data_IF_705175190333
#
_entry.id   IF_705175190333
#
_cell.length_a   1.000
_cell.length_b   1.000
_cell.length_c   1.000
_cell.angle_alpha   90.00
_cell.angle_beta   90.00
_cell.angle_gamma   90.00
#
_symmetry.space_group_name_H-M   'P 1'
#
loop_
_entity.id
_entity.type
_entity.pdbx_description
1 polymer ?
#
# COMPACT_ATOMS: atom_id res chain seq x y z
N UNK A 1 2.92 27.20 -12.09
CA UNK A 1 2.82 28.69 -11.98
C UNK A 1 2.01 29.54 -11.36
N UNK A 2 0.97 28.64 -10.35
CA UNK A 2 0.44 29.17 -9.30
C UNK A 2 1.03 29.62 -7.92
N UNK A 3 2.47 28.80 -7.60
CA UNK A 3 2.96 28.85 -6.34
C UNK A 3 4.13 29.79 -6.53
N UNK A 4 4.84 29.99 -7.49
CA UNK A 4 6.46 30.48 -8.02
C UNK A 4 6.17 32.18 -7.99
N UNK A 5 5.20 32.95 -8.32
CA UNK A 5 5.08 34.11 -8.08
C UNK A 5 5.27 35.04 -6.67
N UNK A 6 4.79 33.60 -5.28
CA UNK A 6 4.60 33.59 -4.20
C UNK A 6 6.02 33.47 -3.70
N UNK A 7 6.53 32.49 -4.13
CA UNK A 7 7.45 31.37 -3.20
C UNK A 7 9.02 31.26 -4.29
N UNK A 8 10.05 31.02 -3.96
CA UNK A 8 11.38 30.93 -4.45
C UNK A 8 11.38 29.20 -4.47
N UNK A 9 11.44 28.46 -5.78
CA UNK A 9 11.76 27.17 -4.92
C UNK A 9 12.91 26.45 -6.03
N UNK A 10 13.30 25.87 -5.56
CA UNK A 10 14.73 24.97 -6.21
C UNK A 10 14.15 23.57 -6.42
N UNK A 11 13.85 23.48 -7.78
CA UNK A 11 13.02 22.40 -8.62
C UNK A 11 14.40 21.40 -9.03
N UNK A 12 13.96 20.19 -8.67
CA UNK A 12 14.73 19.18 -9.52
C UNK A 12 13.70 18.75 -9.87
N UNK A 13 13.61 18.56 -11.20
CA UNK A 13 12.83 17.83 -12.14
C UNK A 13 13.09 16.36 -12.86
N UNK A 14 12.74 15.42 -12.84
CA UNK A 14 12.93 14.32 -13.31
C UNK A 14 12.00 13.91 -14.20
N UNK A 15 12.10 13.45 -15.96
CA UNK A 15 11.65 13.08 -16.24
C UNK A 15 11.28 11.26 -16.49
N UNK A 16 9.66 11.49 -15.96
CA UNK A 16 9.26 9.83 -15.56
C UNK A 16 8.51 9.27 -16.84
N UNK A 17 8.75 10.25 -18.34
CA UNK A 17 7.92 9.59 -19.45
C UNK A 17 8.59 8.25 -19.62
N UNK A 18 7.69 7.85 -20.65
CA UNK A 18 8.02 6.18 -20.78
C UNK A 18 9.38 5.90 -21.73
N UNK A 19 9.44 6.80 -22.20
CA UNK A 19 10.48 6.57 -23.15
C UNK A 19 11.44 6.96 -22.67
N UNK A 20 11.76 8.08 -22.05
CA UNK A 20 13.15 8.60 -20.87
C UNK A 20 13.09 7.38 -19.93
N UNK A 21 12.28 6.77 -19.18
CA UNK A 21 12.32 5.65 -18.18
C UNK A 21 13.32 4.53 -19.44
N UNK A 22 12.57 4.17 -20.71
CA UNK A 22 12.94 3.00 -21.40
C UNK A 22 14.87 3.06 -21.56
N UNK A 23 14.97 4.69 -22.34
CA UNK A 23 16.20 5.00 -22.35
C UNK A 23 17.21 4.73 -21.41
N UNK A 24 16.74 5.14 -19.52
CA UNK A 24 17.44 5.04 -18.99
C UNK A 24 17.74 3.93 -18.21
N UNK A 25 16.86 2.64 -18.53
CA UNK A 25 16.49 1.32 -17.90
C UNK A 25 15.58 2.01 -16.51
N UNK A 26 15.07 2.45 -16.55
CA UNK A 26 14.16 2.68 -15.53
C UNK A 26 15.05 3.75 -14.33
N UNK A 27 16.42 3.66 -14.56
CA UNK A 27 17.40 4.73 -13.46
C UNK A 27 16.65 5.68 -13.40
N UNK A 28 16.07 6.58 -14.15
CA UNK A 28 15.34 7.91 -13.96
C UNK A 28 14.53 7.72 -12.23
N UNK A 29 13.64 6.67 -12.76
CA UNK A 29 12.99 6.35 -11.40
C UNK A 29 13.29 6.26 -10.57
N UNK A 30 14.15 5.49 -9.71
CA UNK A 30 15.65 5.07 -8.83
C UNK A 30 16.06 6.72 -8.41
N UNK A 31 16.29 7.06 -9.34
CA UNK A 31 17.06 8.89 -9.17
C UNK A 31 16.23 9.65 -8.31
N UNK A 32 14.98 9.78 -8.92
CA UNK A 32 13.68 10.27 -8.72
C UNK A 32 13.11 10.09 -6.68
N UNK A 33 13.25 8.91 -6.35
CA UNK A 33 12.73 8.02 -5.54
C UNK A 33 14.00 8.50 -3.95
N UNK A 34 15.36 8.71 -4.51
CA UNK A 34 16.26 8.50 -4.13
C UNK A 34 16.35 10.24 -3.19
N UNK A 35 15.94 11.23 -4.75
CA UNK A 35 15.75 12.41 -4.17
C UNK A 35 14.96 12.92 -3.35
N UNK A 36 13.66 12.63 -3.40
CA UNK A 36 12.30 12.23 -2.61
C UNK A 36 12.96 11.93 -1.16
N UNK A 37 13.87 10.78 -1.00
CA UNK A 37 14.77 11.00 0.22
C UNK A 37 15.06 11.86 1.32
N UNK A 38 16.04 12.34 0.17
CA UNK A 38 17.10 13.44 0.03
C UNK A 38 16.42 14.39 0.87
N UNK A 39 15.03 15.02 -0.02
CA UNK A 39 15.08 16.75 0.49
C UNK A 39 13.97 15.94 1.50
N UNK A 40 12.94 14.88 1.43
CA UNK A 40 11.62 14.87 2.26
C UNK A 40 10.80 15.32 1.74
N UNK A 41 10.16 15.69 0.21
CA UNK A 41 9.40 16.02 -0.09
C UNK A 41 9.56 15.85 -1.99
N UNK A 42 8.28 15.95 -2.43
CA UNK A 42 8.02 15.14 -4.04
C UNK A 42 7.19 15.17 -4.15
N UNK A 43 6.84 16.26 -5.33
CA UNK A 43 5.30 15.89 -6.30
C UNK A 43 5.26 14.58 -7.63
N UNK A 44 5.08 13.81 -7.96
CA UNK A 44 4.68 13.27 -9.10
C UNK A 44 3.49 13.19 -10.02
N UNK A 45 3.79 13.68 -11.04
CA UNK A 45 2.49 13.43 -12.02
C UNK A 45 2.21 12.13 -12.52
N UNK A 46 0.95 11.85 -13.18
CA UNK A 46 0.39 10.54 -13.79
C UNK A 46 1.76 10.47 -14.99
N UNK A 47 1.78 9.05 -15.00
CA UNK A 47 2.66 8.13 -15.89
C UNK A 47 2.37 7.39 -16.17
N UNK A 48 2.74 6.72 -17.61
CA UNK A 48 2.31 5.46 -18.14
C UNK A 48 2.79 3.97 -17.60
N UNK A 49 1.81 3.24 -16.84
CA UNK A 49 2.83 1.69 -16.46
C UNK A 49 2.16 0.59 -17.87
N UNK A 50 3.49 0.41 -18.67
CA UNK A 50 3.13 -0.38 -20.37
C UNK A 50 2.52 -1.80 -19.54
N UNK A 51 1.54 -2.44 -20.52
CA UNK A 51 1.27 -3.59 -20.52
C UNK A 51 1.82 -4.07 -22.29
N UNK A 52 1.33 -5.09 -22.89
CA UNK A 52 1.87 -5.58 -23.75
C UNK A 52 1.63 -4.77 -25.34
N UNK A 53 0.43 -3.96 -25.32
CA UNK A 53 0.23 -3.01 -26.06
C UNK A 53 0.94 -1.89 -26.43
N UNK A 54 1.12 -1.69 -25.07
CA UNK A 54 1.92 -0.43 -24.56
C UNK A 54 3.44 -0.21 -25.43
N UNK A 55 4.54 -1.91 -24.69
CA UNK A 55 5.16 -2.31 -25.08
C UNK A 55 5.78 -2.20 -26.84
N UNK A 56 4.56 -3.15 -26.97
CA UNK A 56 4.63 -2.61 -28.84
C UNK A 56 4.53 -1.12 -29.57
N UNK A 57 3.36 -0.31 -28.85
CA UNK A 57 3.31 1.17 -29.49
C UNK A 57 4.03 2.10 -29.61
N UNK A 58 5.31 1.98 -27.88
CA UNK A 58 6.28 2.96 -27.74
C UNK A 58 7.44 2.08 -28.29
N UNK A 59 7.30 0.72 -28.67
CA UNK A 59 8.53 0.10 -29.39
C UNK A 59 10.15 -0.16 -27.92
N UNK A 60 9.35 -0.42 -26.77
CA UNK A 60 10.13 -0.44 -25.50
C UNK A 60 11.25 -2.03 -25.63
N UNK A 61 11.84 -1.61 -25.11
CA UNK A 61 13.47 -2.76 -24.65
C UNK A 61 12.10 -4.01 -23.72
N UNK A 62 11.47 -3.90 -23.05
CA UNK A 62 10.62 -4.36 -22.08
C UNK A 62 9.20 -4.11 -21.07
N UNK A 63 8.63 -4.61 -20.72
CA UNK A 63 7.18 -4.21 -20.09
C UNK A 63 7.92 -4.00 -18.77
N UNK A 64 7.75 -2.21 -18.45
CA UNK A 64 8.89 -1.48 -17.33
C UNK A 64 7.55 -1.67 -16.12
N UNK A 65 8.04 -2.15 -14.73
CA UNK A 65 7.34 -2.31 -13.74
C UNK A 65 6.73 -0.53 -13.27
N UNK A 66 5.25 -0.35 -12.76
CA UNK A 66 4.95 0.50 -12.11
C UNK A 66 5.94 1.61 -11.69
N UNK A 67 6.04 3.21 -11.90
CA UNK A 67 6.89 3.84 -11.39
C UNK A 67 6.36 4.40 -10.03
N UNK A 68 5.36 4.22 -9.65
CA UNK A 68 4.40 4.42 -8.35
C UNK A 68 4.90 3.28 -7.37
N UNK A 69 4.71 1.83 -7.76
CA UNK A 69 5.91 0.71 -6.93
C UNK A 69 6.74 1.17 -7.01
N UNK A 70 7.81 1.65 -7.59
CA UNK A 70 9.00 1.53 -7.55
C UNK A 70 9.76 2.40 -6.69
N UNK A 71 8.93 4.19 -6.90
CA UNK A 71 9.12 5.05 -6.05
C UNK A 71 8.32 4.35 -4.54
N UNK A 72 7.13 4.21 -4.28
CA UNK A 72 7.10 3.82 -2.70
C UNK A 72 7.76 2.54 -1.99
N UNK A 73 8.26 1.49 -2.66
CA UNK A 73 9.28 0.44 -1.88
C UNK A 73 10.44 1.25 -1.80
N UNK A 74 11.06 2.14 -2.64
CA UNK A 74 12.45 2.80 -2.16
C UNK A 74 12.11 4.35 -1.16
N UNK A 75 11.09 4.48 -1.21
CA UNK A 75 10.30 5.89 -0.05
C UNK A 75 10.19 5.34 1.54
N UNK A 76 9.34 4.17 0.62
CA UNK A 76 9.02 3.26 2.12
C UNK A 76 7.45 4.20 2.89
N UNK A 77 7.02 3.80 3.61
CA UNK A 77 5.96 4.58 4.44
C UNK A 77 4.19 4.17 4.09
N UNK A 78 3.73 4.76 4.61
CA UNK A 78 2.14 4.78 4.29
C UNK A 78 1.76 6.04 3.84
N UNK A 79 0.38 5.23 2.74
CA UNK A 79 -0.23 6.67 1.77
C UNK A 79 -1.57 6.90 2.26
N UNK A 80 -1.38 8.02 3.05
CA UNK A 80 -2.96 8.31 3.30
C UNK A 80 -3.88 8.69 2.54
N UNK A 81 -4.93 8.38 2.23
CA UNK A 81 -6.26 9.00 1.18
C UNK A 81 -7.14 9.25 1.70
N UNK A 82 -7.94 10.16 1.51
CA UNK A 82 -8.87 11.22 2.63
C UNK A 82 -9.48 11.88 1.05
N UNK A 83 -10.93 11.13 1.21
CA UNK A 83 -12.13 11.73 -0.19
C UNK A 83 -11.91 13.35 0.01
N UNK A 84 -12.06 14.01 -0.76
CA UNK A 84 -12.39 15.45 -0.87
C UNK A 84 -13.95 15.54 -1.05
N UNK A 85 -14.71 15.72 0.41
CA UNK A 85 -16.15 16.10 0.33
C UNK A 85 -16.44 17.32 -0.15
N UNK A 86 -17.58 17.11 -1.46
CA UNK A 86 -18.67 18.41 -1.70
C UNK A 86 -19.53 18.22 -1.77
N UNK A 87 -20.16 19.67 -1.17
CA UNK A 87 -21.85 19.76 -0.82
C UNK A 87 -22.52 19.34 -2.35
N UNK A 88 -22.11 19.60 -3.28
CA UNK A 88 -22.62 19.85 -4.54
C UNK A 88 -22.80 18.38 -5.36
N UNK A 89 -22.10 17.81 -4.99
CA UNK A 89 -22.18 16.30 -5.35
C UNK A 89 -23.02 15.64 -4.62
N UNK A 90 -23.60 14.68 -4.75
CA UNK A 90 -24.58 13.76 -4.21
C UNK A 90 -23.56 12.18 -4.10
N UNK A 91 -23.55 11.91 -3.00
CA UNK A 91 -22.68 10.57 -2.44
C UNK A 91 -23.44 9.46 -2.71
N UNK A 92 -23.08 8.51 -3.48
CA UNK A 92 -23.59 7.13 -3.22
C UNK A 92 -23.51 5.94 -2.08
N UNK A 93 -23.34 6.30 -1.23
CA UNK A 93 -23.32 6.55 -0.04
C UNK A 93 -23.79 7.21 0.98
N UNK A 94 -24.76 7.53 0.69
CA UNK A 94 -25.83 8.46 1.70
C UNK A 94 -25.67 8.13 2.90
N UNK A 95 -25.15 7.42 3.74
CA UNK A 95 -25.32 7.20 5.39
C UNK A 95 -23.56 7.74 5.71
N UNK A 96 -22.51 8.25 4.97
CA UNK A 96 -21.63 8.64 4.79
C UNK A 96 -21.87 10.27 5.11
N UNK A 97 -21.19 10.85 6.33
CA UNK A 97 -21.54 12.03 6.47
C UNK A 97 -20.09 12.97 7.07
N UNK A 98 -19.34 11.94 7.58
CA UNK A 98 -17.74 12.43 7.57
C UNK A 98 -16.74 11.63 7.05
N UNK A 99 -15.54 12.12 6.03
CA UNK A 99 -14.44 11.42 5.51
C UNK A 99 -13.91 10.15 6.42
N UNK A 100 -13.82 9.28 5.53
CA UNK A 100 -13.12 7.84 5.79
C UNK A 100 -11.36 8.10 5.38
N UNK A 101 -10.68 8.01 6.27
CA UNK A 101 -8.85 8.30 5.91
C UNK A 101 -8.46 6.77 5.71
N UNK A 102 -8.42 6.24 4.44
CA UNK A 102 -7.44 5.08 4.10
C UNK A 102 -6.30 5.15 4.63
N UNK A 103 -5.58 4.15 5.33
CA UNK A 103 -4.07 4.52 5.70
C UNK A 103 -3.42 2.95 4.82
N UNK A 104 -2.63 3.39 3.61
CA UNK A 104 -2.38 2.30 2.33
C UNK A 104 -1.01 2.01 3.18
N UNK A 105 -0.64 0.82 3.47
CA UNK A 105 0.46 0.34 3.40
C UNK A 105 1.22 0.15 2.22
N UNK A 106 2.35 1.03 2.07
CA UNK A 106 2.79 0.87 0.73
C UNK A 106 4.04 0.00 0.59
N UNK A 107 4.24 -0.75 0.82
CA UNK A 107 5.17 -1.88 0.92
C UNK A 107 4.78 -3.06 0.67
N UNK A 108 5.80 -4.22 -0.56
CA UNK A 108 5.56 -5.74 0.33
C UNK A 108 4.34 -5.95 -0.94
N UNK A 109 3.69 -7.33 -0.20
CA UNK A 109 2.49 -7.62 -0.16
C UNK A 109 2.55 -8.60 -1.83
N UNK A 110 1.48 -8.07 -2.73
CA UNK A 110 1.23 -8.49 -4.24
C UNK A 110 2.01 -7.42 -4.91
N UNK A 111 2.26 -6.22 -4.54
CA UNK A 111 3.42 -5.17 -5.53
C UNK A 111 4.06 -6.20 -5.87
N UNK A 112 4.70 -6.53 -4.82
CA UNK A 112 6.37 -7.18 -4.94
C UNK A 112 6.61 -8.43 -4.63
N UNK A 113 5.45 -9.44 -5.23
CA UNK A 113 5.14 -10.55 -5.25
C UNK A 113 5.99 -11.01 -6.66
N UNK A 114 6.58 -12.28 -6.75
CA UNK A 114 6.91 -13.01 -7.51
C UNK A 114 6.30 -13.94 -7.73
N UNK A 115 5.95 -14.15 -9.02
CA UNK A 115 4.71 -14.80 -9.88
C UNK A 115 4.98 -16.08 -10.96
N UNK A 116 4.47 -17.18 -11.07
CA UNK A 116 5.06 -17.63 -12.34
C UNK A 116 3.98 -19.09 -12.64
N UNK A 117 4.12 -18.74 -14.23
CA UNK A 117 3.21 -20.21 -14.67
C UNK A 117 3.97 -21.14 -14.96
N UNK A 118 3.08 -22.28 -14.28
CA UNK A 118 3.92 -23.11 -14.13
C UNK A 118 3.70 -24.55 -15.41
N UNK A 119 4.40 -25.22 -15.94
CA UNK A 119 3.71 -26.09 -16.87
C UNK A 119 3.96 -28.05 -16.59
N UNK A 120 2.82 -28.27 -16.87
CA UNK A 120 2.85 -29.97 -16.74
C UNK A 120 2.88 -30.26 -15.42
N UNK A 121 3.12 -31.43 -15.13
CA UNK A 121 3.51 -32.18 -13.67
C UNK A 121 4.62 -31.65 -13.03
N UNK A 122 4.31 -31.42 -11.66
CA UNK A 122 5.45 -31.02 -11.00
C UNK A 122 5.05 -30.38 -9.42
N UNK A 123 6.30 -30.21 -8.61
CA UNK A 123 6.08 -30.09 -7.18
C UNK A 123 6.75 -28.89 -6.74
N UNK A 124 5.40 -28.06 -6.52
CA UNK A 124 5.67 -26.47 -6.04
C UNK A 124 6.60 -26.45 -4.81
N UNK A 125 7.74 -26.00 -4.41
CA UNK A 125 8.23 -25.89 -2.91
C UNK A 125 8.43 -24.59 -2.34
N UNK A 126 8.66 -24.11 -1.20
CA UNK A 126 8.95 -22.70 -1.06
C UNK A 126 10.02 -22.92 0.49
N UNK A 127 11.16 -22.71 -0.13
CA UNK A 127 12.36 -22.81 0.64
C UNK A 127 12.87 -21.43 1.49
N UNK A 128 13.47 -21.58 2.46
CA UNK A 128 13.95 -20.20 3.09
C UNK A 128 15.21 -20.97 3.95
N UNK A 129 16.29 -20.14 3.07
CA UNK A 129 17.41 -20.44 3.65
C UNK A 129 18.29 -19.51 4.59
N UNK A 130 18.01 -19.68 5.78
CA UNK A 130 19.07 -18.21 6.96
C UNK A 130 20.36 -18.09 6.67
N UNK A 131 21.17 -16.93 6.46
CA UNK A 131 21.96 -16.70 6.25
C UNK A 131 23.24 -16.54 7.88
N UNK A 132 22.27 -16.75 8.92
CA UNK A 132 23.30 -16.97 10.03
C UNK A 132 23.66 -18.31 10.53
N UNK A 133 23.68 -19.62 9.46
CA UNK A 133 24.11 -20.93 9.51
C UNK A 133 23.02 -22.10 10.14
N UNK A 134 21.69 -21.64 10.33
CA UNK A 134 20.53 -22.25 10.84
C UNK A 134 20.03 -22.85 9.41
N UNK A 135 19.51 -24.40 10.08
CA UNK A 135 19.50 -25.05 9.00
C UNK A 135 18.35 -24.71 8.02
N UNK A 136 18.61 -24.99 6.51
CA UNK A 136 17.55 -24.54 5.88
C UNK A 136 15.83 -25.04 6.10
N UNK A 137 14.76 -24.37 5.55
CA UNK A 137 13.59 -25.17 5.73
C UNK A 137 12.59 -25.50 4.38
N UNK A 138 12.47 -26.21 4.14
CA UNK A 138 11.56 -26.06 3.00
C UNK A 138 10.20 -26.85 3.27
N UNK A 139 9.04 -26.00 2.85
CA UNK A 139 7.71 -26.65 2.82
C UNK A 139 6.84 -26.54 1.41
N UNK A 140 6.11 -27.89 1.22
CA UNK A 140 5.75 -28.64 0.12
C UNK A 140 4.49 -27.95 -0.02
N UNK A 141 4.43 -27.04 -1.63
CA UNK A 141 3.07 -25.90 -1.17
C UNK A 141 1.95 -26.62 -2.28
N UNK A 142 2.21 -27.47 -2.92
CA UNK A 142 1.52 -27.87 -3.87
C UNK A 142 2.29 -29.25 -4.95
N UNK A 143 1.65 -30.17 -5.58
CA UNK A 143 1.58 -31.00 -6.22
C UNK A 143 0.88 -30.83 -7.47
N UNK A 144 1.16 -30.18 -8.72
CA UNK A 144 0.76 -30.08 -9.76
C UNK A 144 0.53 -31.17 -10.66
N UNK A 145 -0.72 -31.57 -11.49
CA UNK A 145 -1.03 -32.65 -12.22
C UNK A 145 -1.10 -32.38 -13.35
N UNK A 146 -1.33 -30.70 -13.97
CA UNK A 146 -1.24 -29.52 -14.92
C UNK A 146 -0.80 -28.69 -15.18
N UNK A 147 -0.72 -27.84 -15.89
CA UNK A 147 -0.54 -26.63 -16.27
C UNK A 147 -1.34 -25.78 -14.94
N UNK A 148 -0.53 -24.82 -14.32
CA UNK A 148 -1.05 -23.65 -13.52
C UNK A 148 -0.50 -22.75 -13.02
N UNK A 149 -0.22 -21.82 -12.03
CA UNK A 149 -0.03 -20.91 -11.72
C UNK A 149 -0.01 -20.89 -10.08
N UNK A 150 1.78 -20.22 -9.73
CA UNK A 150 1.69 -19.88 -8.38
C UNK A 150 2.43 -18.53 -8.23
N UNK A 151 2.19 -18.14 -6.65
CA UNK A 151 2.83 -16.81 -6.57
C UNK A 151 3.39 -16.73 -5.04
N UNK A 152 4.83 -15.83 -4.65
CA UNK A 152 5.15 -15.62 -3.21
C UNK A 152 5.05 -14.22 -3.30
N UNK A 153 4.92 -13.99 -1.36
CA UNK A 153 4.70 -12.58 -1.32
C UNK A 153 5.45 -12.25 -0.16
N UNK A 154 5.90 -11.38 0.48
CA UNK A 154 6.40 -10.83 1.54
C UNK A 154 6.19 -9.51 2.37
N UNK A 155 6.81 -9.70 2.93
CA UNK A 155 6.59 -8.41 3.69
C UNK A 155 7.89 -8.13 5.09
N UNK A 156 8.09 -7.58 5.51
CA UNK A 156 8.98 -6.88 6.70
C UNK A 156 8.33 -6.45 7.99
N UNK A 157 9.22 -6.78 9.14
CA UNK A 157 8.77 -6.50 10.26
C UNK A 157 8.78 -4.64 10.57
N UNK A 158 9.98 -4.26 10.04
CA UNK A 158 10.26 -2.68 10.36
C UNK A 158 9.38 -1.94 9.37
N UNK A 159 8.72 -2.07 8.31
CA UNK A 159 7.90 -1.42 7.60
C UNK A 159 6.61 -1.83 8.11
N UNK A 160 5.90 -2.92 8.68
CA UNK A 160 4.86 -3.20 9.53
C UNK A 160 4.99 -2.03 10.77
N UNK A 161 5.84 -2.31 11.42
CA UNK A 161 6.01 -1.03 12.87
C UNK A 161 5.74 -0.14 12.12
N UNK A 162 6.65 0.49 11.22
CA UNK A 162 6.75 1.79 10.63
C UNK A 162 4.86 2.46 9.60
N UNK A 163 4.45 1.46 9.73
CA UNK A 163 3.06 1.54 9.35
C UNK A 163 2.55 1.52 10.52
N UNK A 164 1.99 1.16 11.45
CA UNK A 164 1.13 1.10 12.43
C UNK A 164 1.30 2.57 13.22
N UNK A 165 2.85 2.87 13.47
CA UNK A 165 3.09 3.99 14.07
C UNK A 165 2.69 5.18 13.26
N UNK A 166 2.53 5.15 12.06
CA UNK A 166 1.91 6.42 11.40
C UNK A 166 0.61 6.51 10.99
N UNK A 167 0.01 5.34 11.15
CA UNK A 167 -1.69 5.18 11.42
C UNK A 167 -2.20 5.85 12.69
N UNK A 168 -1.57 5.12 13.98
CA UNK A 168 -1.52 5.70 14.87
C UNK A 168 -1.43 7.19 15.03
N UNK A 169 -0.59 7.82 14.73
CA UNK A 169 -0.12 9.45 14.74
C UNK A 169 -0.99 9.83 13.75
N UNK A 170 -1.48 9.37 12.71
CA UNK A 170 -3.11 9.83 11.92
C UNK A 170 -4.02 10.07 12.58
N UNK A 171 -4.31 8.62 13.40
CA UNK A 171 -5.69 8.68 14.12
C UNK A 171 -5.45 10.23 15.19
N UNK A 172 -4.69 10.19 16.16
CA UNK A 172 -4.71 10.97 17.20
C UNK A 172 -4.32 12.41 16.26
N UNK A 173 -3.73 12.62 15.36
CA UNK A 173 -3.66 14.18 14.60
C UNK A 173 -5.18 14.33 14.05
N UNK A 174 -6.05 13.34 13.65
CA UNK A 174 -7.80 13.75 13.39
C UNK A 174 -8.36 13.76 14.76
N UNK A 175 -8.06 13.63 15.72
CA UNK A 175 -9.23 12.51 16.94
C UNK A 175 -10.02 11.89 16.39
N UNK A 176 -9.68 10.53 15.32
CA UNK A 176 -10.38 9.78 15.13
C UNK A 176 -10.10 8.32 15.60
N UNK A 177 -10.82 7.27 15.89
CA UNK A 177 -11.07 6.10 15.90
C UNK A 177 -9.89 5.28 14.90
N UNK A 178 -9.06 4.58 15.35
CA UNK A 178 -8.32 3.67 14.02
C UNK A 178 -8.42 2.02 14.15
N UNK A 179 -8.91 2.09 12.57
CA UNK A 179 -9.35 0.43 12.65
C UNK A 179 -8.70 0.08 11.40
N UNK A 180 -7.38 -1.39 12.09
CA UNK A 180 -6.69 -2.08 11.49
C UNK A 180 -7.45 -3.30 10.93
N UNK A 181 -7.47 -3.79 9.81
CA UNK A 181 -8.73 -4.76 8.80
C UNK A 181 -7.60 -5.89 8.16
N UNK A 182 -7.45 -7.04 8.91
CA UNK A 182 -6.52 -8.21 8.00
C UNK A 182 -7.36 -9.40 7.62
N UNK A 183 -7.29 -10.42 7.18
CA UNK A 183 -7.84 -11.87 7.08
C UNK A 183 -6.82 -12.76 7.42
N UNK A 184 -6.77 -12.14 8.85
CA UNK A 184 -5.89 -13.25 9.86
C UNK A 184 -6.20 -14.94 10.14
N UNK A 185 -7.64 -14.90 9.72
CA UNK A 185 -7.73 -16.47 10.04
C UNK A 185 -8.27 -17.16 8.89
N UNK A 186 -7.52 -16.77 8.31
CA UNK A 186 -7.26 -17.34 6.49
C UNK A 186 -5.69 -16.94 6.36
N UNK A 187 -5.03 -16.23 6.41
CA UNK A 187 -3.71 -15.88 6.33
C UNK A 187 -3.10 -16.06 7.70
N UNK A 188 -3.52 -17.29 8.52
CA UNK A 188 -2.99 -16.90 9.38
C UNK A 188 -1.07 -16.00 10.11
N UNK A 189 -0.42 -16.52 9.92
CA UNK A 189 1.25 -16.44 9.57
C UNK A 189 1.23 -15.01 9.15
N UNK A 190 1.00 -14.46 8.06
CA UNK A 190 1.04 -12.92 7.16
C UNK A 190 0.38 -12.18 7.45
N UNK A 191 -0.76 -12.60 7.87
CA UNK A 191 -1.72 -11.29 8.33
C UNK A 191 -1.90 -11.21 10.41
N UNK A 192 -1.29 -12.53 10.58
CA UNK A 192 -1.18 -12.69 12.07
C UNK A 192 -0.46 -11.67 12.34
N UNK A 193 0.74 -11.40 11.73
CA UNK A 193 2.04 -10.49 12.58
C UNK A 193 1.79 -8.95 11.85
N UNK A 194 0.64 -8.94 10.80
CA UNK A 194 0.21 -7.30 10.69
C UNK A 194 -0.52 -7.04 12.25
N UNK A 195 -1.54 -7.96 12.48
CA UNK A 195 -2.52 -7.66 14.01
C UNK A 195 -1.27 -7.73 14.98
N UNK A 196 -0.61 -8.76 14.81
CA UNK A 196 0.40 -8.86 16.51
C UNK A 196 1.49 -7.23 16.44
N UNK A 197 1.96 -7.44 15.29
CA UNK A 197 2.80 -5.77 15.78
C UNK A 197 2.11 -4.68 15.46
N UNK A 198 0.88 -4.37 15.52
CA UNK A 198 0.11 -3.03 15.45
C UNK A 198 -0.57 -3.18 17.22
N UNK A 199 -1.06 -4.39 17.24
CA UNK A 199 -1.02 -4.24 19.07
C UNK A 199 0.01 -4.24 20.04
N UNK A 200 1.06 -4.87 19.35
CA UNK A 200 2.38 -4.53 20.08
C UNK A 200 2.15 -2.99 20.30
N UNK A 201 2.44 -2.24 19.00
CA UNK A 201 3.01 -0.38 18.84
C UNK A 201 1.97 0.10 19.77
N UNK A 202 0.49 -0.23 19.16
CA UNK A 202 -0.84 0.77 20.29
C UNK A 202 -0.01 0.43 22.00
N UNK A 203 -0.52 -0.77 22.30
CA UNK A 203 0.20 -1.01 24.28
C UNK A 203 1.59 -0.28 24.50
N UNK A 204 2.75 -0.76 23.81
CA UNK A 204 3.56 -0.01 23.93
C UNK A 204 3.89 1.70 23.88
N UNK A 205 3.46 1.90 22.93
CA UNK A 205 3.37 3.75 22.51
C UNK A 205 2.33 4.78 22.56
N UNK A 206 1.19 3.53 22.25
CA UNK A 206 -0.03 4.42 21.69
C UNK A 206 -1.34 4.75 22.77
N UNK A 207 -1.45 3.34 23.33
CA UNK A 207 -2.99 3.27 24.73
C UNK A 207 -2.94 4.57 25.40
N UNK A 208 -1.90 4.83 25.96
CA UNK A 208 -2.40 6.33 27.06
C UNK A 208 -2.53 7.19 26.04
N UNK A 209 -2.10 7.79 25.66
CA UNK A 209 -2.23 8.64 24.10
C UNK A 209 -3.96 8.97 23.22
N UNK A 210 -3.63 7.60 23.48
CA UNK A 210 -5.42 7.31 22.73
C UNK A 210 -6.53 7.28 23.75
N UNK A 211 -6.09 7.06 25.07
CA UNK A 211 -7.59 7.23 25.81
C UNK A 211 -7.36 8.79 26.02
N UNK A 212 -6.07 9.76 26.51
CA UNK A 212 -6.01 10.77 26.81
C UNK A 212 -6.80 11.30 25.40
N UNK A 213 -6.96 10.80 24.18
CA UNK A 213 -7.57 11.36 23.04
C UNK A 213 -9.14 11.07 23.07
N UNK A 214 -9.13 10.61 23.59
CA UNK A 214 -10.58 10.16 23.39
C UNK A 214 -11.11 9.02 22.13
N UNK A 215 -10.54 8.86 22.00
CA UNK A 215 -10.32 7.18 20.64
C UNK A 215 -10.06 5.69 20.91
N UNK A 216 -10.14 5.30 20.02
CA UNK A 216 -10.42 3.30 19.98
C UNK A 216 -9.24 3.33 18.95
N UNK A 217 -8.78 2.00 19.18
CA UNK A 217 -7.95 1.12 18.24
C UNK A 217 -8.50 -0.34 18.67
N UNK A 218 -8.83 -0.33 17.11
CA UNK A 218 -9.33 -2.07 17.20
C UNK A 218 -9.09 -2.52 16.20
N UNK A 219 -8.97 -3.80 15.77
CA UNK A 219 -8.58 -4.75 14.77
C UNK A 219 -9.69 -5.67 14.72
N UNK A 220 -10.11 -5.63 12.98
CA UNK A 220 -11.54 -6.10 12.24
C UNK A 220 -11.08 -7.17 11.35
N UNK A 221 -11.70 -7.85 11.28
CA UNK A 221 -11.56 -8.72 9.93
C UNK A 221 -12.40 -7.88 8.49
N UNK A 222 -11.39 -8.01 7.09
CA UNK A 222 -11.53 -7.04 6.09
C UNK A 222 -12.74 -6.93 5.38
N UNK A 223 -13.43 -8.42 5.49
CA UNK A 223 -15.01 -8.43 5.00
C UNK A 223 -16.15 -7.96 6.36
N UNK A 224 -15.69 -7.92 7.87
CA UNK A 224 -16.36 -7.55 8.52
C UNK A 224 -16.28 -5.72 8.25
N UNK A 225 -14.89 -5.84 8.55
CA UNK A 225 -14.82 -3.81 8.10
C UNK A 225 -15.44 -2.98 7.00
N UNK A 226 -15.43 -3.70 5.75
CA UNK A 226 -16.06 -3.66 4.95
C UNK A 226 -17.59 -3.36 5.09
N UNK A 227 -18.18 -4.20 5.46
CA UNK A 227 -19.43 -4.11 6.37
C UNK A 227 -19.69 -3.07 7.22
N UNK A 228 -18.88 -2.59 8.19
CA UNK A 228 -18.94 -1.57 8.74
C UNK A 228 -18.77 -0.36 8.32
N UNK A 229 -18.01 -0.11 7.46
CA UNK A 229 -17.62 1.08 7.02
C UNK A 229 -18.75 1.55 6.20
N UNK A 230 -19.66 0.65 5.06
CA UNK A 230 -21.00 0.53 4.25
C UNK A 230 -21.83 1.21 5.25
N UNK A 231 -22.09 0.82 6.78
CA UNK A 231 -22.90 1.19 7.82
C UNK A 231 -22.94 2.91 8.12
N UNK A 232 -21.55 2.41 8.63
CA UNK A 232 -21.37 4.04 9.92
C UNK A 232 -21.17 5.47 9.08
N UNK A 233 -21.00 6.30 9.69
CA UNK A 233 -21.32 7.78 9.22
C UNK A 233 -19.48 8.53 8.41
N UNK A 234 -18.73 7.26 8.91
CA UNK A 234 -17.55 7.80 8.34
C UNK A 234 -16.83 8.62 9.76
N UNK A 235 -15.69 9.49 9.77
CA UNK A 235 -14.66 10.35 10.93
C UNK A 235 -14.35 8.82 11.17
N UNK A 236 -13.45 8.11 10.63
CA UNK A 236 -12.03 6.95 11.19
C UNK A 236 -11.17 6.73 10.33
N UNK A 237 -9.74 6.24 10.68
CA UNK A 237 -8.86 6.45 10.14
C UNK A 237 -8.96 4.50 9.81
N UNK A 238 -8.63 4.11 8.72
CA UNK A 238 -8.93 2.64 8.42
C UNK A 238 -7.30 2.12 7.48
N UNK A 239 -6.54 1.82 8.71
CA UNK A 239 -5.50 0.99 8.10
C UNK A 239 -5.73 -0.02 7.22
N UNK A 240 -4.89 -0.35 6.13
CA UNK A 240 -5.57 -1.76 5.47
C UNK A 240 -3.84 -1.74 4.72
N UNK A 241 -3.53 -3.36 4.50
CA UNK A 241 -2.51 -4.21 3.66
C UNK A 241 -2.42 -3.28 2.25
N UNK A 242 -1.41 -3.38 1.55
CA UNK A 242 -0.89 -2.87 0.03
C UNK A 242 -2.44 -3.02 -0.56
N UNK A 243 -2.75 -3.87 -0.77
CA UNK A 243 -3.61 -4.35 -1.90
C UNK A 243 -5.27 -3.68 -1.35
N UNK A 244 -5.39 -4.19 -0.21
CA UNK A 244 -6.72 -3.79 0.65
C UNK A 244 -6.39 -2.30 0.45
N UNK A 245 -5.46 -1.43 0.92
CA UNK A 245 -5.57 -0.13 -0.01
C UNK A 245 -5.51 0.39 -0.84
N UNK A 246 -5.33 0.11 -1.77
CA UNK A 246 -5.75 0.14 -3.10
C UNK A 246 -7.10 0.39 -3.40
N UNK A 247 -7.61 -0.75 -3.17
CA UNK A 247 -8.81 -1.02 -3.30
C UNK A 247 -9.81 -0.16 -3.01
N UNK A 248 -9.56 -0.33 -1.29
CA UNK A 248 -10.53 0.21 -0.56
C UNK A 248 -10.61 1.98 -0.89
N UNK A 249 -9.33 2.93 -0.85
CA UNK A 249 -9.46 3.91 -1.43
C UNK A 249 -9.98 4.38 -2.35
N UNK A 250 -10.16 3.98 -3.67
CA UNK A 250 -11.25 3.79 -4.76
C UNK A 250 -12.27 3.84 -4.24
N UNK A 251 -12.90 2.47 -3.64
CA UNK A 251 -14.10 2.36 -3.11
C UNK A 251 -15.27 3.86 -2.49
N UNK A 252 -14.27 4.09 -1.79
CA UNK A 252 -14.44 4.98 -0.69
C UNK A 252 -14.52 6.69 -1.20
N UNK A 253 -13.34 6.37 -2.53
CA UNK A 253 -13.81 7.86 -3.28
C UNK A 253 -14.89 7.81 -4.29
N UNK A 254 -15.15 6.64 -4.53
CA UNK A 254 -16.92 6.30 -5.48
C UNK A 254 -18.05 6.79 -4.65
N UNK A 255 -17.93 6.07 -3.30
CA UNK A 255 -18.69 5.99 -2.28
C UNK A 255 -19.36 7.74 -2.16
N UNK A 256 -18.23 8.79 -2.11
CA UNK A 256 -17.83 10.52 -1.82
C UNK A 256 -18.65 10.75 -3.15
N UNK A 257 -18.73 10.03 -4.15
CA UNK A 257 -18.85 10.74 -5.25
C UNK A 257 -18.05 11.62 -6.38
N UNK A 258 -16.08 10.78 -5.92
CA UNK A 258 -15.16 11.26 -6.53
C UNK A 258 -14.49 10.46 -6.84
N UNK A 259 -13.50 10.60 -7.85
CA UNK A 259 -12.64 9.99 -8.39
C UNK A 259 -11.23 10.18 -8.12
#
# INVERSE_FOLDING_TARGET
KLILPYIKLDIKYFDLSIKNRDFTDDKVTVSSAEAIKKYNVGIKCATITPDEDRVKEFTLKKMWKSPNGTIRNIVGGTVFREPIIMNNIPRYVQGWKKPICIGRHAFGDQYKATDIVTHGRGKLTMTFTPHNGDPTKTWDVYNFEEDGIAMSMYNIDSSIFGFARSCMNRALSKKWPLYLSTKNTILKAYDGRFKDIFHEVYVTEFEEKFKEAGITYEHRLIDDMVAAAMKWEGGFVWACKNYDGDVQSDTVAQGFGSL
#
